data_IF_491677681783
#
_entry.id   IF_491677681783
#
_cell.length_a   1.000
_cell.length_b   1.000
_cell.length_c   1.000
_cell.angle_alpha   90.00
_cell.angle_beta   90.00
_cell.angle_gamma   90.00
#
_symmetry.space_group_name_H-M   'P 1'
#
loop_
_entity.id
_entity.type
_entity.pdbx_description
1 polymer ?
#
# COMPACT_ATOMS: atom_id res chain seq x y z
N UNK A 1 11.07 -8.63 -53.45
CA UNK A 1 12.07 -9.33 -52.17
C UNK A 1 11.75 -8.41 -50.90
N UNK A 2 11.69 -7.24 -50.92
CA UNK A 2 11.44 -6.57 -50.06
C UNK A 2 10.75 -6.17 -49.60
N UNK A 3 9.09 -6.37 -50.16
CA UNK A 3 7.88 -6.05 -49.67
C UNK A 3 7.40 -7.21 -48.77
N UNK A 4 7.89 -8.89 -49.18
CA UNK A 4 7.78 -9.84 -48.45
C UNK A 4 7.94 -9.57 -46.86
N UNK A 5 9.17 -9.00 -47.13
CA UNK A 5 9.95 -9.13 -45.92
C UNK A 5 9.62 -8.25 -44.35
N UNK A 6 8.95 -6.70 -45.14
CA UNK A 6 8.39 -6.01 -44.54
C UNK A 6 7.19 -6.94 -43.96
N UNK A 7 6.16 -7.40 -44.75
CA UNK A 7 4.82 -7.81 -44.67
C UNK A 7 5.10 -8.86 -43.65
N UNK A 8 6.31 -9.76 -43.27
CA UNK A 8 6.62 -10.84 -42.54
C UNK A 8 7.20 -10.04 -41.36
N UNK A 9 7.78 -9.13 -40.94
CA UNK A 9 8.13 -8.04 -39.94
C UNK A 9 6.77 -7.24 -39.25
N UNK A 10 5.89 -6.82 -39.89
CA UNK A 10 4.89 -6.44 -39.36
C UNK A 10 3.81 -7.13 -38.76
N UNK A 11 3.36 -8.39 -39.23
CA UNK A 11 2.98 -9.74 -38.54
C UNK A 11 3.14 -10.04 -37.36
N UNK A 12 4.89 -9.95 -37.90
CA UNK A 12 5.33 -10.74 -35.97
C UNK A 12 5.58 -9.55 -35.24
N UNK A 13 5.61 -8.15 -35.30
CA UNK A 13 5.11 -6.94 -34.83
C UNK A 13 3.60 -6.89 -34.21
N UNK A 14 2.44 -7.11 -35.00
CA UNK A 14 0.73 -7.68 -34.14
C UNK A 14 0.90 -8.73 -33.24
N UNK A 15 1.57 -9.91 -34.12
CA UNK A 15 1.70 -10.88 -32.81
C UNK A 15 2.08 -10.61 -31.34
N UNK A 16 3.03 -9.84 -31.24
CA UNK A 16 3.69 -9.51 -29.66
C UNK A 16 3.00 -8.39 -29.42
N UNK A 17 1.86 -7.93 -29.70
CA UNK A 17 0.98 -6.83 -29.13
C UNK A 17 -0.24 -7.40 -29.05
N UNK A 18 -0.40 -8.75 -29.39
CA UNK A 18 -1.70 -9.67 -28.91
C UNK A 18 -1.73 -10.45 -27.64
N UNK A 19 -0.25 -10.46 -27.07
CA UNK A 19 -0.56 -10.80 -25.89
C UNK A 19 -0.83 -9.91 -24.70
N UNK A 20 -2.06 -10.14 -24.94
CA UNK A 20 -3.27 -9.56 -23.32
C UNK A 20 -3.43 -10.92 -22.07
N UNK A 21 -2.28 -10.20 -21.23
CA UNK A 21 -2.08 -11.03 -20.09
C UNK A 21 -3.51 -11.77 -19.71
N UNK A 22 -3.44 -12.88 -20.11
CA UNK A 22 -3.86 -14.41 -18.91
C UNK A 22 -3.53 -14.54 -18.00
N UNK A 23 -4.51 -14.09 -17.36
CA UNK A 23 -4.43 -13.60 -15.77
C UNK A 23 -4.76 -15.41 -15.49
N UNK A 24 -3.85 -15.98 -15.18
CA UNK A 24 -3.86 -17.22 -14.70
C UNK A 24 -4.04 -17.07 -13.10
N UNK A 25 -5.72 -17.21 -12.69
CA UNK A 25 -6.23 -17.37 -11.02
C UNK A 25 -5.71 -18.53 -10.96
N UNK A 26 -4.28 -18.56 -10.57
CA UNK A 26 -3.13 -19.63 -9.69
C UNK A 26 -4.18 -20.25 -8.50
N UNK A 27 -5.45 -21.40 -9.04
CA UNK A 27 -5.78 -21.88 -7.65
C UNK A 27 -4.88 -23.51 -7.92
N UNK A 28 -3.93 -23.59 -6.89
CA UNK A 28 -3.48 -24.50 -6.11
C UNK A 28 -4.70 -25.65 -6.74
N UNK A 29 -4.23 -26.52 -7.89
CA UNK A 29 -4.97 -27.63 -7.88
C UNK A 29 -3.74 -29.03 -7.98
N UNK A 30 -3.96 -29.69 -6.79
CA UNK A 30 -3.18 -30.96 -6.72
C UNK A 30 -2.25 -31.42 -7.72
N UNK A 31 -0.89 -32.02 -7.61
CA UNK A 31 -0.57 -33.15 -8.60
C UNK A 31 -0.95 -34.06 -8.39
N UNK A 32 -0.86 -34.90 -9.17
CA UNK A 32 -1.42 -36.73 -9.34
C UNK A 32 -3.10 -36.98 -8.84
N UNK A 33 -3.46 -37.44 -9.80
CA UNK A 33 -4.63 -37.57 -10.33
C UNK A 33 -5.83 -38.03 -11.55
N UNK A 34 -4.92 -38.84 -12.37
CA UNK A 34 -5.61 -39.54 -13.36
C UNK A 34 -6.64 -40.71 -13.35
N UNK A 35 -7.65 -40.65 -13.55
CA UNK A 35 -8.56 -42.03 -13.71
C UNK A 35 -9.95 -41.54 -13.13
N UNK A 36 -10.76 -42.31 -14.09
CA UNK A 36 -12.48 -42.35 -14.20
C UNK A 36 -13.39 -42.38 -14.07
N UNK A 37 -13.92 -41.64 -14.91
CA UNK A 37 -15.53 -42.74 -15.53
C UNK A 37 -15.99 -43.57 -14.32
N UNK A 38 -16.97 -42.73 -14.21
CA UNK A 38 -17.95 -43.59 -12.99
C UNK A 38 -19.30 -42.25 -13.44
N UNK A 39 -20.42 -42.19 -13.92
CA UNK A 39 -21.47 -43.37 -13.63
C UNK A 39 -22.39 -42.35 -12.93
N UNK A 40 -23.98 -43.00 -13.07
CA UNK A 40 -25.11 -42.40 -11.63
C UNK A 40 -25.03 -40.42 -11.72
N UNK A 41 -25.87 -40.29 -12.83
CA UNK A 41 -26.40 -39.22 -12.85
C UNK A 41 -27.90 -39.49 -11.49
N UNK A 42 -27.52 -38.75 -10.02
CA UNK A 42 -28.69 -38.73 -9.01
C UNK A 42 -28.47 -37.02 -8.84
N UNK A 43 -29.83 -36.89 -9.05
CA UNK A 43 -29.87 -35.32 -8.84
C UNK A 43 -29.61 -35.02 -7.84
N UNK A 44 -28.61 -33.95 -7.45
CA UNK A 44 -28.29 -33.50 -6.19
C UNK A 44 -28.56 -31.85 -6.53
N UNK A 45 -30.14 -31.60 -6.16
CA UNK A 45 -30.49 -30.24 -5.82
C UNK A 45 -29.78 -29.33 -5.49
N UNK A 46 -29.40 -28.68 -6.63
CA UNK A 46 -28.90 -27.34 -6.24
C UNK A 46 -29.54 -26.29 -5.33
N UNK A 47 -29.42 -26.70 -3.76
CA UNK A 47 -30.01 -25.89 -2.88
C UNK A 47 -29.44 -24.64 -2.97
N UNK A 48 -29.70 -23.54 -3.03
CA UNK A 48 -29.20 -22.20 -3.74
C UNK A 48 -28.50 -21.68 -2.29
N UNK A 49 -27.76 -21.92 -1.71
CA UNK A 49 -27.07 -21.98 -0.29
C UNK A 49 -26.94 -20.10 -0.33
N UNK A 50 -27.70 -19.10 -0.85
CA UNK A 50 -28.23 -18.08 -0.83
C UNK A 50 -28.50 -17.59 1.07
N UNK A 51 -27.55 -18.28 1.90
CA UNK A 51 -28.32 -18.18 3.43
C UNK A 51 -27.90 -16.06 3.71
N UNK A 52 -28.36 -15.02 4.12
CA UNK A 52 -28.46 -14.15 4.54
C UNK A 52 -27.11 -13.96 4.63
N UNK A 53 -26.70 -13.32 3.82
CA UNK A 53 -24.77 -12.42 3.91
C UNK A 53 -25.24 -11.87 5.01
N UNK A 54 -24.91 -11.77 6.29
CA UNK A 54 -24.84 -10.92 7.21
C UNK A 54 -24.06 -9.71 6.75
N UNK A 55 -25.19 -8.81 6.92
CA UNK A 55 -25.16 -7.56 6.45
C UNK A 55 -23.44 -7.42 6.53
N UNK A 56 -22.90 -7.27 5.41
CA UNK A 56 -21.80 -5.96 5.74
C UNK A 56 -21.83 -5.16 6.11
N UNK A 57 -21.49 -5.17 7.31
CA UNK A 57 -21.50 -3.77 8.21
C UNK A 57 -21.00 -2.85 7.68
N UNK A 58 -21.72 -1.68 7.39
CA UNK A 58 -21.41 -0.41 6.93
C UNK A 58 -20.40 0.29 7.55
N UNK A 59 -18.89 -0.26 7.58
CA UNK A 59 -18.37 0.05 7.86
C UNK A 59 -17.87 1.27 7.54
N UNK A 60 -18.43 2.34 8.57
CA UNK A 60 -18.15 3.94 8.54
C UNK A 60 -16.83 3.93 8.63
N UNK A 61 -16.52 5.02 7.05
CA UNK A 61 -14.70 4.96 7.09
C UNK A 61 -14.65 5.65 8.64
N UNK A 62 -13.14 5.28 8.61
CA UNK A 62 -12.52 5.53 9.67
C UNK A 62 -12.13 7.14 9.84
N UNK A 63 -12.55 7.72 11.37
CA UNK A 63 -11.97 9.38 11.69
C UNK A 63 -11.03 9.50 10.74
N UNK A 64 -10.47 11.02 10.75
CA UNK A 64 -8.99 11.08 10.91
C UNK A 64 -8.57 11.03 12.11
N UNK A 65 -9.41 11.00 13.35
CA UNK A 65 -8.77 10.77 14.53
C UNK A 65 -7.79 9.32 14.79
N UNK A 66 -8.87 8.29 14.18
CA UNK A 66 -8.55 7.11 14.47
C UNK A 66 -7.09 6.68 13.45
N UNK A 67 -7.52 6.91 12.30
CA UNK A 67 -6.56 7.13 11.37
C UNK A 67 -4.93 7.29 11.36
N UNK A 68 -4.83 9.11 12.37
CA UNK A 68 -3.93 9.63 12.92
C UNK A 68 -2.93 8.36 14.20
N UNK A 69 -4.08 8.39 15.16
CA UNK A 69 -3.61 7.37 16.04
C UNK A 69 -3.23 6.11 15.76
N UNK A 70 -3.51 5.50 14.48
CA UNK A 70 -2.94 4.72 14.27
C UNK A 70 -1.64 4.40 13.65
N UNK A 71 -1.43 5.42 13.40
CA UNK A 71 0.34 6.48 12.69
C UNK A 71 0.84 6.88 13.91
N UNK A 72 0.81 7.48 14.66
CA UNK A 72 1.38 7.97 15.97
C UNK A 72 2.38 7.08 16.72
N UNK A 73 2.11 5.51 16.83
CA UNK A 73 3.18 5.37 17.74
C UNK A 73 4.17 5.16 17.21
N UNK A 74 4.26 4.29 15.41
CA UNK A 74 5.31 4.71 14.46
C UNK A 74 6.12 5.77 14.24
N UNK A 75 5.40 6.89 14.33
CA UNK A 75 6.27 8.21 13.90
C UNK A 75 6.89 8.61 15.90
N UNK A 76 6.27 8.31 16.23
CA UNK A 76 6.85 8.99 17.79
C UNK A 76 8.17 7.44 18.32
N UNK A 77 8.13 6.54 17.69
CA UNK A 77 9.12 5.81 17.80
C UNK A 77 10.07 5.92 17.03
N UNK A 78 10.05 6.35 15.60
CA UNK A 78 10.94 6.26 14.82
C UNK A 78 12.10 7.78 15.07
N UNK A 79 11.09 8.78 15.54
CA UNK A 79 11.64 10.54 15.47
C UNK A 79 12.47 10.63 16.64
N UNK A 80 11.58 10.23 17.98
CA UNK A 80 12.04 10.52 19.18
C UNK A 80 10.96 11.78 19.58
N UNK A 81 9.63 11.59 19.00
CA UNK A 81 9.12 13.34 19.96
C UNK A 81 8.81 12.99 21.08
N UNK A 82 9.13 14.17 21.63
CA UNK A 82 8.69 14.56 22.75
C UNK A 82 7.23 14.86 22.67
N UNK A 83 6.84 14.75 24.10
CA UNK A 83 4.72 14.83 24.36
C UNK A 83 4.39 16.01 23.65
N UNK A 84 5.10 17.15 23.71
CA UNK A 84 4.65 18.43 23.31
C UNK A 84 4.51 18.38 21.70
N UNK A 85 5.86 17.91 20.76
CA UNK A 85 5.78 17.76 19.65
C UNK A 85 5.12 16.61 19.16
N UNK A 86 4.82 16.20 20.11
CA UNK A 86 3.74 14.89 19.25
C UNK A 86 2.70 14.77 19.23
N UNK A 87 2.08 16.24 20.18
CA UNK A 87 0.98 16.94 20.33
C UNK A 87 1.09 17.35 18.57
N UNK A 88 2.36 18.76 18.93
CA UNK A 88 1.81 19.36 17.52
C UNK A 88 1.83 18.15 16.36
N UNK A 89 2.83 17.41 16.18
CA UNK A 89 2.35 16.44 14.74
C UNK A 89 1.33 15.62 14.81
N UNK A 90 0.46 15.36 15.74
CA UNK A 90 -0.75 14.93 15.98
C UNK A 90 -1.93 15.47 15.33
N UNK A 91 -1.79 17.00 15.96
CA UNK A 91 -2.52 18.04 15.61
C UNK A 91 -2.78 18.34 14.03
N UNK A 92 -1.38 18.71 13.59
CA UNK A 92 -1.27 18.87 11.89
C UNK A 92 -1.81 18.04 11.09
N UNK A 93 -1.52 16.70 11.76
CA UNK A 93 -2.09 15.38 10.75
C UNK A 93 -3.02 15.22 10.78
N UNK A 94 -4.10 15.34 11.73
CA UNK A 94 -5.42 14.82 11.91
C UNK A 94 -6.33 16.15 11.24
N UNK A 95 -5.84 17.26 11.30
CA UNK A 95 -6.38 18.23 10.38
C UNK A 95 -6.20 18.23 8.72
N UNK A 96 -4.71 17.92 8.71
CA UNK A 96 -4.47 17.16 7.17
C UNK A 96 -5.53 15.89 6.46
N UNK A 97 -5.11 15.30 7.22
CA UNK A 97 -6.24 14.05 7.23
C UNK A 97 -7.56 13.91 7.01
N UNK A 98 -8.07 15.54 8.17
CA UNK A 98 -9.94 15.44 7.82
C UNK A 98 -9.84 16.42 6.45
N UNK A 99 -9.22 16.95 6.15
CA UNK A 99 -9.42 17.75 4.90
C UNK A 99 -8.92 17.12 3.75
N UNK A 100 -8.29 15.81 3.70
CA UNK A 100 -8.69 15.22 2.88
C UNK A 100 -9.97 14.37 2.93
N UNK A 101 -10.25 13.58 3.86
CA UNK A 101 -11.38 13.11 3.48
C UNK A 101 -13.08 13.83 3.35
N UNK A 102 -12.48 15.13 3.40
CA UNK A 102 -13.34 16.49 3.09
C UNK A 102 -13.19 16.27 1.77
N UNK A 103 -12.30 16.52 0.70
CA UNK A 103 -12.23 16.97 -0.36
C UNK A 103 -12.57 15.41 -1.23
N UNK A 104 -12.67 14.27 -0.38
CA UNK A 104 -12.76 13.23 -1.17
C UNK A 104 -14.44 12.76 -1.36
N UNK A 105 -15.10 13.56 -0.24
CA UNK A 105 -16.75 13.71 0.27
C UNK A 105 -17.08 14.42 -0.92
N UNK A 106 -16.38 15.94 -1.28
CA UNK A 106 -17.02 16.98 -1.77
C UNK A 106 -16.85 16.25 -3.40
N UNK A 107 -16.35 14.95 -3.52
CA UNK A 107 -15.87 14.63 -5.30
C UNK A 107 -16.15 15.46 -6.36
N UNK A 108 -14.85 16.17 -5.86
CA UNK A 108 -14.27 17.26 -6.99
C UNK A 108 -13.57 16.78 -8.33
N UNK A 109 -13.34 17.18 -9.15
CA UNK A 109 -12.74 17.19 -10.36
C UNK A 109 -10.79 16.50 -10.70
N UNK A 110 -11.07 15.74 -10.85
CA UNK A 110 -9.45 14.92 -10.22
C UNK A 110 -8.22 15.53 -10.33
N UNK A 111 -8.17 17.10 -11.55
CA UNK A 111 -7.27 18.28 -11.43
C UNK A 111 -7.55 19.10 -10.61
N UNK A 112 -8.42 19.93 -9.80
CA UNK A 112 -9.06 20.60 -8.51
C UNK A 112 -8.27 19.58 -7.59
N UNK A 113 -8.79 18.50 -7.71
CA UNK A 113 -8.16 17.87 -6.41
C UNK A 113 -6.93 17.76 -6.07
N UNK A 114 -6.11 17.44 -6.89
CA UNK A 114 -4.82 17.11 -6.81
C UNK A 114 -4.24 18.26 -6.42
N UNK A 115 -4.59 19.68 -7.13
CA UNK A 115 -4.06 21.10 -6.93
C UNK A 115 -4.67 21.67 -5.19
N UNK A 116 -5.68 21.15 -4.57
CA UNK A 116 -6.31 21.04 -3.55
C UNK A 116 -5.36 20.47 -2.43
N UNK A 117 -5.48 19.07 -2.92
CA UNK A 117 -4.54 18.15 -1.71
C UNK A 117 -2.91 18.89 -1.87
N UNK A 118 -2.59 19.41 -3.28
CA UNK A 118 -1.12 20.03 -2.79
C UNK A 118 -0.79 20.93 -1.93
N UNK A 119 -2.08 22.01 -1.66
CA UNK A 119 -2.28 22.79 -0.85
C UNK A 119 -2.40 22.53 0.74
N UNK A 120 -2.71 21.30 0.69
CA UNK A 120 -2.90 20.80 2.27
C UNK A 120 -1.58 20.39 2.29
N UNK A 121 -1.24 19.50 1.57
CA UNK A 121 0.61 19.32 1.88
C UNK A 121 1.45 20.29 2.54
N UNK A 122 1.36 21.40 1.41
CA UNK A 122 2.21 22.35 1.81
C UNK A 122 1.54 23.20 3.25
N UNK A 123 0.57 23.50 3.23
CA UNK A 123 0.52 24.26 5.01
C UNK A 123 0.29 22.96 5.97
N UNK A 124 0.73 21.59 5.44
CA UNK A 124 1.02 20.82 6.55
C UNK A 124 2.37 20.51 6.48
N UNK A 125 3.14 20.80 5.62
CA UNK A 125 4.84 21.18 5.11
C UNK A 125 5.24 22.31 6.53
N UNK A 126 4.35 23.67 6.28
CA UNK A 126 4.48 24.74 6.85
C UNK A 126 4.54 25.09 8.31
N UNK A 127 3.60 24.13 8.64
CA UNK A 127 3.06 24.21 10.16
C UNK A 127 3.89 22.96 10.76
N UNK A 128 4.62 21.90 10.08
CA UNK A 128 5.66 20.74 10.79
C UNK A 128 6.94 21.90 11.09
N UNK A 129 7.31 22.40 10.08
CA UNK A 129 8.23 22.90 10.03
C UNK A 129 8.43 24.16 11.04
N UNK A 130 7.33 24.57 11.36
CA UNK A 130 7.25 26.20 12.53
C UNK A 130 6.92 25.32 13.21
N UNK A 131 6.44 23.99 13.84
CA UNK A 131 6.34 23.36 15.08
C UNK A 131 7.44 22.41 15.44
N UNK A 132 8.04 21.60 14.60
CA UNK A 132 9.31 20.78 15.41
C UNK A 132 10.39 21.61 14.87
N UNK A 133 11.80 20.83 15.63
CA UNK A 133 12.95 21.28 15.28
C UNK A 133 13.36 20.91 14.31
N UNK A 134 14.31 20.98 13.23
CA UNK A 134 14.49 21.20 12.11
C UNK A 134 14.79 19.50 11.70
N UNK A 135 15.92 19.35 12.87
CA UNK A 135 16.69 17.86 12.95
C UNK A 135 14.89 16.68 12.54
N UNK A 136 14.06 16.98 13.45
CA UNK A 136 12.47 16.32 13.50
C UNK A 136 12.02 16.54 12.05
N UNK A 137 12.08 17.35 11.88
CA UNK A 137 11.46 17.43 10.47
C UNK A 137 11.87 16.90 9.37
N UNK A 138 13.00 17.06 9.45
CA UNK A 138 13.62 15.99 7.92
C UNK A 138 13.52 14.84 8.21
N UNK A 139 13.54 14.20 9.54
CA UNK A 139 13.49 12.97 10.11
C UNK A 139 11.98 12.40 9.79
N UNK A 140 11.17 13.19 9.64
CA UNK A 140 9.65 12.66 9.26
C UNK A 140 9.42 12.94 8.02
N UNK A 141 10.25 14.02 7.21
CA UNK A 141 9.96 13.88 5.86
C UNK A 141 10.83 12.46 5.17
N UNK A 142 11.74 12.05 5.42
CA UNK A 142 12.61 10.98 5.44
C UNK A 142 11.68 9.56 5.64
N UNK A 143 10.72 9.59 6.82
CA UNK A 143 9.87 8.66 7.19
C UNK A 143 9.00 8.27 6.55
N UNK A 144 8.03 9.82 5.74
CA UNK A 144 7.22 9.94 4.73
C UNK A 144 7.24 9.26 3.41
N UNK A 145 8.70 9.57 3.00
CA UNK A 145 9.11 8.86 1.87
C UNK A 145 9.33 7.66 1.84
N UNK A 146 10.00 6.90 3.39
CA UNK A 146 9.74 6.08 3.28
C UNK A 146 8.49 4.55 3.36
N UNK A 147 7.27 5.92 3.43
CA UNK A 147 5.95 5.43 3.91
C UNK A 147 5.97 4.95 4.97
N UNK A 148 6.28 5.49 6.15
CA UNK A 148 6.29 4.85 7.38
C UNK A 148 6.79 3.79 8.13
N UNK A 149 7.37 3.11 6.90
CA UNK A 149 8.21 1.52 7.15
C UNK A 149 9.47 2.25 7.80
N UNK A 150 9.84 1.74 9.03
CA UNK A 150 10.63 0.97 9.74
C UNK A 150 11.84 0.90 9.05
N UNK A 151 12.85 1.53 8.72
CA UNK A 151 14.27 0.78 8.04
C UNK A 151 14.77 0.15 8.84
N UNK A 152 14.98 -1.11 7.85
CA UNK A 152 15.33 -2.45 8.79
C UNK A 152 16.79 -2.38 9.59
N UNK A 153 17.42 -2.27 10.16
CA UNK A 153 18.43 -2.26 10.90
C UNK A 153 19.15 -3.66 10.26
N UNK A 154 19.93 -3.12 9.52
CA UNK A 154 20.88 -4.16 8.49
C UNK A 154 22.01 -4.34 9.91
N UNK A 155 21.55 -5.75 10.22
CA UNK A 155 22.05 -6.64 11.47
C UNK A 155 23.68 -6.40 10.95
N UNK A 156 24.51 -5.64 11.94
CA UNK A 156 26.00 -5.52 11.65
C UNK A 156 25.98 -7.03 12.63
N UNK A 157 26.54 -7.89 11.86
CA UNK A 157 26.91 -9.16 11.53
C UNK A 157 28.49 -8.76 12.74
N UNK A 158 28.15 -9.61 14.29
CA UNK A 158 28.68 -9.69 15.02
C UNK A 158 29.89 -10.99 14.37
N UNK A 159 30.84 -10.11 13.76
CA UNK A 159 31.92 -11.14 13.52
C UNK A 159 33.13 -11.21 14.88
N UNK A 160 32.90 -12.44 15.47
CA UNK A 160 33.35 -12.81 16.80
C UNK A 160 34.69 -11.62 16.72
N UNK A 161 35.07 -11.63 18.06
CA UNK A 161 36.53 -11.51 18.51
C UNK A 161 36.79 -13.24 18.18
N UNK A 162 37.74 -13.62 17.75
CA UNK A 162 38.57 -15.06 18.23
C UNK A 162 39.52 -14.41 18.67
N UNK A 163 39.66 -14.29 20.54
CA UNK A 163 40.60 -13.96 20.70
C UNK A 163 41.79 -14.63 20.14
N UNK A 164 43.14 -13.57 21.21
CA UNK A 164 44.05 -14.63 20.87
C UNK A 164 44.70 -14.33 22.49
N UNK A 165 45.09 -15.94 22.69
CA UNK A 165 45.99 -15.55 24.03
C UNK A 165 46.59 -17.08 23.25
N UNK A 166 48.05 -17.09 23.28
CA UNK A 166 49.03 -17.97 23.99
C UNK A 166 48.92 -19.47 24.54
N UNK A 167 49.45 -20.27 24.05
CA UNK A 167 50.85 -20.48 24.31
C UNK A 167 51.13 -21.56 23.11
#
# INVERSE_FOLDING_TARGET
MKSTQTLIYITLFLAFLSINDISAQYGYGSPYGYGNSGMYGRGRSYIPQAGPTENQKEETPPTAEEIVDGQMPSITEAIGLDPFEEAIVRTTLIQSVQQRIELQILGLEPLKMKEEIEKIKQRQDAELKAGLPEDKYEAFMELQENQFKAKKKKKKGKKGKKGKSKD
#
